data_IF_081445184639
#
_entry.id   IF_081445184639
#
_cell.length_a   1.000
_cell.length_b   1.000
_cell.length_c   1.000
_cell.angle_alpha   90.00
_cell.angle_beta   90.00
_cell.angle_gamma   90.00
#
_symmetry.space_group_name_H-M   'P 1'
#
loop_
_entity.id
_entity.type
_entity.pdbx_description
1 polymer ?
#
# COMPACT_ATOMS: atom_id res chain seq x y z
N UNK A 1 21.96 7.42 20.08
CA UNK A 1 21.35 8.73 19.63
C UNK A 1 20.05 7.97 19.06
N UNK A 2 19.57 7.31 18.24
CA UNK A 2 18.02 7.11 17.38
C UNK A 2 17.26 6.07 18.45
N UNK A 3 18.15 5.20 19.19
CA UNK A 3 17.52 4.16 19.66
C UNK A 3 16.85 5.42 21.54
N UNK A 4 17.63 6.08 22.02
CA UNK A 4 17.54 6.71 22.94
C UNK A 4 16.08 7.75 22.41
N UNK A 5 16.78 8.29 21.30
CA UNK A 5 15.30 9.13 21.17
C UNK A 5 13.94 8.40 20.77
N UNK A 6 14.07 7.54 20.33
CA UNK A 6 12.46 6.45 20.60
C UNK A 6 12.05 6.02 22.04
N UNK A 7 13.53 5.96 22.85
CA UNK A 7 13.22 5.91 24.20
C UNK A 7 12.33 7.18 25.01
N UNK A 8 12.69 7.96 24.67
CA UNK A 8 11.67 8.70 25.01
C UNK A 8 10.26 9.25 24.46
N UNK A 9 9.89 8.56 23.47
CA UNK A 9 8.98 8.91 23.04
C UNK A 9 9.19 9.29 21.84
N UNK A 10 10.00 9.41 20.95
CA UNK A 10 10.13 9.96 19.79
C UNK A 10 9.59 9.01 18.47
N UNK A 11 8.96 9.52 17.49
CA UNK A 11 8.43 9.28 16.59
C UNK A 11 9.42 8.86 15.49
N UNK A 12 9.48 8.25 14.64
CA UNK A 12 10.43 7.77 13.72
C UNK A 12 9.50 7.09 12.16
N UNK A 13 9.73 7.79 10.90
CA UNK A 13 9.45 6.88 9.44
C UNK A 13 10.82 6.78 8.98
N UNK A 14 10.50 5.50 9.17
CA UNK A 14 12.09 4.74 8.47
C UNK A 14 11.83 4.14 6.60
N UNK A 15 12.48 4.93 6.23
CA UNK A 15 12.30 4.29 4.30
C UNK A 15 13.78 3.94 4.08
N UNK A 16 14.37 2.73 4.30
CA UNK A 16 15.11 1.86 4.11
C UNK A 16 15.29 0.36 3.01
N UNK A 17 16.58 0.11 2.54
CA UNK A 17 16.30 -1.00 1.99
C UNK A 17 17.44 -1.99 2.22
N UNK A 18 17.69 -2.82 1.94
CA UNK A 18 18.87 -3.87 2.35
C UNK A 18 19.58 -4.67 1.20
N UNK A 19 18.52 -4.14 -0.01
CA UNK A 19 19.58 -4.27 -1.63
C UNK A 19 19.46 -3.20 -2.35
N UNK A 20 21.21 -2.41 -2.64
CA UNK A 20 21.37 -1.59 -3.32
C UNK A 20 21.19 -2.12 -5.03
N UNK A 21 20.36 -1.22 -5.47
CA UNK A 21 19.95 -1.36 -6.91
C UNK A 21 21.20 -0.13 -7.79
N UNK A 22 21.39 0.05 -8.45
CA UNK A 22 21.91 1.37 -9.22
C UNK A 22 21.08 1.37 -10.62
N UNK A 23 20.28 2.75 -10.24
CA UNK A 23 19.10 2.69 -11.72
C UNK A 23 20.19 3.38 -12.66
N UNK A 24 21.16 4.25 -12.43
CA UNK A 24 21.93 4.77 -13.56
C UNK A 24 22.94 3.28 -14.41
N UNK A 25 23.51 2.11 -13.70
CA UNK A 25 23.82 1.13 -14.35
C UNK A 25 22.68 0.97 -15.19
N UNK A 26 21.33 0.48 -14.62
CA UNK A 26 20.53 -0.10 -15.49
C UNK A 26 20.17 0.61 -16.76
N UNK A 27 20.37 2.26 -17.07
CA UNK A 27 20.20 2.77 -18.28
C UNK A 27 21.33 2.44 -19.17
N UNK A 28 22.26 1.37 -18.78
CA UNK A 28 23.33 0.88 -19.87
C UNK A 28 22.90 -0.61 -20.40
N UNK A 29 21.22 -1.13 -19.38
CA UNK A 29 21.21 -2.02 -19.76
C UNK A 29 20.87 -3.56 -19.04
N UNK A 30 21.57 -3.13 -18.05
CA UNK A 30 21.97 -4.15 -17.14
C UNK A 30 22.59 -3.55 -15.66
N UNK A 31 22.16 -3.81 -14.51
CA UNK A 31 22.72 -3.63 -13.07
C UNK A 31 22.63 -4.93 -12.27
N UNK A 32 23.32 -4.99 -11.33
CA UNK A 32 23.21 -5.87 -10.48
C UNK A 32 22.88 -5.26 -8.91
N UNK A 33 21.65 -6.01 -7.98
CA UNK A 33 21.34 -5.95 -7.03
C UNK A 33 22.20 -6.83 -5.60
N UNK A 34 22.99 -5.92 -5.01
CA UNK A 34 23.91 -6.77 -4.10
C UNK A 34 23.39 -6.09 -2.49
N UNK A 35 23.50 -6.88 -1.84
CA UNK A 35 23.10 -6.94 -0.36
C UNK A 35 24.29 -5.91 0.45
N UNK A 36 23.44 -4.84 0.92
CA UNK A 36 24.21 -3.89 1.68
C UNK A 36 23.50 -3.77 3.29
N UNK A 37 24.12 -4.38 4.08
CA UNK A 37 24.49 -4.23 5.68
C UNK A 37 24.00 -2.77 5.94
N UNK A 38 23.35 -2.92 6.81
CA UNK A 38 22.86 -1.49 7.66
C UNK A 38 23.34 -1.20 9.02
N UNK A 39 23.79 -2.25 9.37
CA UNK A 39 23.67 -2.22 10.88
C UNK A 39 22.97 -1.82 12.13
N UNK A 40 21.83 -1.79 11.24
CA UNK A 40 20.23 -1.41 12.23
C UNK A 40 19.38 -2.97 12.24
N UNK A 41 19.64 -4.04 11.84
CA UNK A 41 19.16 -5.02 11.35
C UNK A 41 18.39 -5.47 13.12
N UNK A 42 19.28 -5.36 13.91
CA UNK A 42 19.47 -6.09 15.42
C UNK A 42 18.36 -5.00 15.90
N UNK A 43 18.31 -3.67 15.65
CA UNK A 43 17.68 -2.79 16.17
C UNK A 43 16.18 -2.63 15.78
N UNK A 44 16.20 -3.08 14.61
CA UNK A 44 14.55 -3.36 14.12
C UNK A 44 13.96 -4.40 14.13
N UNK A 45 14.73 -5.74 14.34
CA UNK A 45 14.63 -6.78 14.95
C UNK A 45 13.82 -6.59 17.11
N UNK A 46 14.73 -5.77 17.19
CA UNK A 46 14.14 -5.52 18.49
C UNK A 46 12.81 -4.92 18.85
N UNK A 47 12.35 -3.84 17.31
CA UNK A 47 11.24 -3.45 17.19
C UNK A 47 10.32 -4.65 17.01
N UNK A 48 10.52 -5.67 16.65
CA UNK A 48 9.57 -6.10 16.21
C UNK A 48 9.19 -6.49 14.36
N UNK A 49 10.22 -5.91 13.69
CA UNK A 49 10.35 -5.99 12.05
C UNK A 49 11.71 -6.41 11.77
N UNK A 50 11.71 -7.37 10.52
CA UNK A 50 13.12 -7.76 10.20
C UNK A 50 12.75 -7.17 8.59
N UNK A 51 13.77 -6.55 7.70
CA UNK A 51 13.64 -6.02 6.15
C UNK A 51 14.86 -7.58 5.48
N UNK A 52 14.00 -8.47 5.24
CA UNK A 52 14.71 -9.48 3.93
C UNK A 52 15.38 -8.89 3.31
N UNK A 53 16.68 -9.39 3.21
CA UNK A 53 17.93 -8.79 1.69
C UNK A 53 17.14 -9.35 0.56
N UNK A 54 15.89 -9.31 0.05
CA UNK A 54 15.08 -9.89 -1.15
C UNK A 54 14.81 -8.73 -1.62
N UNK A 55 14.84 -9.25 -3.12
CA UNK A 55 13.99 -8.05 -4.20
C UNK A 55 12.48 -8.70 -4.39
N UNK A 56 11.45 -7.91 -4.19
CA UNK A 56 9.85 -8.36 -4.58
C UNK A 56 10.00 -8.12 -6.50
N UNK A 57 9.51 -9.18 -7.03
CA UNK A 57 8.86 -9.16 -8.45
C UNK A 57 7.41 -9.45 -7.86
N UNK A 58 6.64 -8.59 -8.84
CA UNK A 58 5.13 -8.68 -8.76
C UNK A 58 4.62 -8.22 -10.49
N UNK A 59 3.55 -9.18 -10.45
CA UNK A 59 3.00 -8.86 -11.98
C UNK A 59 2.20 -8.07 -12.09
N UNK A 60 1.57 -6.95 -11.09
CA UNK A 60 0.91 -6.21 -10.73
C UNK A 60 2.44 -4.85 -10.67
N UNK A 61 2.34 -4.57 -11.70
CA UNK A 61 3.95 -3.44 -11.69
C UNK A 61 3.54 -2.02 -12.89
N UNK A 62 4.42 -1.41 -12.23
CA UNK A 62 4.06 0.03 -13.09
C UNK A 62 5.13 -0.75 -14.38
N UNK A 63 5.10 0.34 -15.19
CA UNK A 63 5.73 0.28 -16.84
C UNK A 63 7.33 1.27 -16.86
N UNK A 64 8.20 0.34 -17.93
CA UNK A 64 9.23 1.16 -17.73
C UNK A 64 9.43 1.44 -19.63
N UNK A 65 9.91 2.34 -19.86
CA UNK A 65 10.03 2.84 -21.42
C UNK A 65 11.37 2.38 -22.16
N UNK A 66 11.12 1.44 -22.98
CA UNK A 66 12.11 0.88 -23.42
C UNK A 66 12.78 1.47 -24.90
N UNK A 67 14.08 1.44 -25.41
CA UNK A 67 13.90 2.20 -26.86
C UNK A 67 14.29 0.76 -28.03
N UNK A 68 13.51 0.45 -28.48
CA UNK A 68 13.93 -0.88 -29.21
C UNK A 68 14.06 -0.80 -30.69
N UNK A 69 15.11 -1.27 -31.66
CA UNK A 69 15.08 -0.79 -33.04
C UNK A 69 14.48 -2.11 -33.15
N UNK A 70 12.99 -1.36 -33.89
CA UNK A 70 12.18 -2.30 -34.87
C UNK A 70 12.44 -2.42 -36.25
N UNK A 71 12.79 -3.26 -37.29
CA UNK A 71 13.03 -3.44 -38.66
C UNK A 71 14.45 -2.77 -39.31
N UNK A 72 15.69 -2.81 -37.98
CA UNK A 72 16.80 -2.34 -38.58
C UNK A 72 16.99 -0.79 -38.59
N UNK A 73 15.80 0.04 -39.01
CA UNK A 73 16.42 1.31 -39.34
C UNK A 73 15.48 2.60 -38.37
N UNK A 74 14.52 2.17 -37.49
CA UNK A 74 13.66 3.12 -36.72
C UNK A 74 13.61 2.65 -35.22
N UNK A 75 14.13 3.68 -34.05
CA UNK A 75 13.63 3.44 -32.82
C UNK A 75 12.48 3.50 -32.60
N UNK A 76 11.56 2.57 -32.23
CA UNK A 76 10.78 3.11 -31.63
C UNK A 76 10.44 2.88 -30.01
N UNK A 77 10.08 3.58 -29.50
CA UNK A 77 9.28 3.65 -27.51
C UNK A 77 8.54 3.15 -27.55
N UNK A 78 8.80 1.31 -26.79
CA UNK A 78 7.69 0.90 -26.47
C UNK A 78 7.98 1.18 -24.84
N UNK A 79 6.66 0.46 -24.19
CA UNK A 79 6.27 0.89 -22.82
C UNK A 79 5.73 -0.46 -22.18
N UNK A 80 6.83 -1.05 -21.13
CA UNK A 80 6.42 -2.56 -21.21
C UNK A 80 6.25 -2.72 -19.54
N UNK A 81 5.22 -3.45 -19.30
CA UNK A 81 5.81 -3.96 -17.26
C UNK A 81 7.09 -4.43 -17.14
N UNK A 82 7.70 -3.92 -16.00
CA UNK A 82 8.42 -3.66 -15.32
C UNK A 82 8.28 -4.45 -13.81
N UNK A 83 8.55 -6.06 -13.85
CA UNK A 83 8.16 -6.48 -12.46
C UNK A 83 8.77 -6.39 -11.47
N UNK A 84 9.75 -5.74 -11.75
CA UNK A 84 10.64 -4.63 -10.26
C UNK A 84 10.21 -3.83 -9.24
N UNK A 85 9.23 -3.27 -10.32
CA UNK A 85 8.43 -2.09 -10.20
C UNK A 85 7.19 -2.28 -9.71
N UNK A 86 6.79 -2.96 -8.35
CA UNK A 86 5.42 -3.50 -7.52
C UNK A 86 4.70 -2.50 -7.54
N UNK A 87 3.76 -2.43 -7.78
CA UNK A 87 2.41 -1.64 -7.27
C UNK A 87 1.50 -2.72 -6.01
N UNK A 88 1.59 -1.87 -5.09
CA UNK A 88 1.66 -1.93 -3.65
C UNK A 88 0.68 -1.55 -3.10
N UNK A 89 -0.34 -2.64 -3.02
CA UNK A 89 -1.70 -2.47 -2.40
C UNK A 89 -1.66 -2.05 -0.83
N UNK A 90 -2.66 -0.77 -0.36
CA UNK A 90 -2.75 -0.45 0.65
C UNK A 90 -3.91 -1.35 1.31
N UNK A 91 -3.54 -1.59 2.51
CA UNK A 91 -4.66 -2.17 3.45
C UNK A 91 -5.88 -1.33 3.71
N UNK A 92 -6.58 -1.99 3.32
CA UNK A 92 -8.55 -1.60 3.42
C UNK A 92 -8.64 -0.89 5.02
N UNK A 93 -8.44 -1.60 6.07
CA UNK A 93 -8.86 -1.53 7.55
C UNK A 93 -8.01 -0.38 8.49
N UNK A 94 -7.12 0.44 7.97
CA UNK A 94 -6.20 1.29 8.08
C UNK A 94 -6.24 2.89 7.56
N UNK A 95 -6.54 3.90 8.80
CA UNK A 95 -6.87 5.10 8.34
C UNK A 95 -5.88 5.83 7.46
N UNK A 96 -4.56 5.39 7.56
CA UNK A 96 -2.99 5.59 6.72
C UNK A 96 -3.25 4.96 5.56
N UNK A 97 -4.10 4.39 5.05
CA UNK A 97 -4.07 3.92 4.03
C UNK A 97 -5.15 3.46 3.18
N UNK A 98 -6.33 3.93 3.92
CA UNK A 98 -7.60 3.69 3.51
C UNK A 98 -8.20 4.88 2.34
N UNK A 99 -8.49 4.24 0.82
CA UNK A 99 -8.80 4.58 0.14
C UNK A 99 -7.97 5.31 -0.58
N UNK A 100 -6.39 4.62 -0.29
CA UNK A 100 -5.17 5.16 -1.42
C UNK A 100 -5.06 4.61 -2.35
N UNK A 101 -4.73 5.08 -3.86
CA UNK A 101 -4.00 4.50 -4.81
C UNK A 101 -2.91 3.30 -4.53
N UNK A 102 -2.80 2.58 -5.71
CA UNK A 102 -1.55 1.74 -5.81
C UNK A 102 -0.36 2.81 -5.38
N UNK A 103 0.46 1.97 -4.68
CA UNK A 103 1.64 2.91 -4.46
C UNK A 103 2.81 2.10 -5.20
N UNK A 104 3.18 3.06 -5.90
CA UNK A 104 4.47 2.46 -7.01
C UNK A 104 5.77 2.39 -6.29
N UNK A 105 6.22 1.05 -5.81
CA UNK A 105 7.56 0.71 -5.23
C UNK A 105 8.81 0.55 -6.35
N UNK A 106 9.79 0.81 -6.02
CA UNK A 106 10.87 0.17 -6.59
C UNK A 106 11.94 -0.70 -6.38
N UNK A 107 12.64 -1.78 -6.77
CA UNK A 107 13.46 -2.91 -6.41
C UNK A 107 13.08 -2.86 -4.43
N UNK A 108 11.91 -2.83 -4.43
CA UNK A 108 11.11 -3.52 -3.08
C UNK A 108 12.22 -4.54 -2.28
N UNK A 109 12.39 -4.64 -0.74
CA UNK A 109 12.35 -5.82 -0.35
C UNK A 109 11.53 -6.30 0.85
N UNK A 110 10.98 -7.01 1.13
CA UNK A 110 10.22 -7.51 2.15
C UNK A 110 10.15 -7.35 3.65
N UNK A 111 9.12 -7.22 4.20
CA UNK A 111 9.19 -7.10 5.68
C UNK A 111 8.51 -7.93 6.07
N UNK A 112 9.41 -9.36 7.59
CA UNK A 112 8.31 -9.65 8.37
C UNK A 112 8.34 -9.13 9.90
N UNK A 113 7.03 -9.54 10.27
CA UNK A 113 6.83 -8.97 11.73
C UNK A 113 7.30 -9.94 12.35
N UNK A 114 7.89 -9.96 13.50
CA UNK A 114 8.99 -10.66 14.22
C UNK A 114 8.99 -9.77 15.76
N UNK A 115 8.85 -11.56 16.60
CA UNK A 115 8.28 -11.33 18.06
C UNK A 115 7.34 -11.34 18.69
N UNK A 116 6.72 -12.01 19.43
CA UNK A 116 5.63 -12.39 20.01
C UNK A 116 5.09 -11.38 21.54
N UNK A 117 6.22 -10.04 21.08
CA UNK A 117 5.93 -9.67 22.11
C UNK A 117 4.10 -8.41 22.25
N UNK A 118 3.41 -8.92 23.20
CA UNK A 118 1.64 -8.58 22.40
C UNK A 118 1.69 -6.68 23.08
N UNK A 119 2.76 -6.36 23.69
CA UNK A 119 2.67 -5.25 23.92
C UNK A 119 2.99 -4.22 22.46
N UNK A 120 3.38 -4.70 21.86
CA UNK A 120 3.77 -3.83 19.96
C UNK A 120 2.52 -4.76 19.56
N UNK A 121 1.82 -3.54 19.12
CA UNK A 121 1.23 -4.18 18.12
C UNK A 121 1.51 -3.54 16.46
N UNK A 122 1.16 -4.30 15.55
CA UNK A 122 1.43 -4.60 14.21
C UNK A 122 1.12 -4.45 13.36
N UNK A 123 0.78 -3.53 12.38
CA UNK A 123 -0.21 -3.37 11.09
C UNK A 123 0.80 -2.96 9.72
N UNK A 124 -0.02 -4.23 8.78
CA UNK A 124 0.83 -3.75 7.87
C UNK A 124 0.24 -2.65 7.04
N UNK A 125 0.84 -2.09 6.59
CA UNK A 125 -0.20 -0.71 5.71
C UNK A 125 -0.03 -1.18 4.58
N UNK A 126 1.35 -1.82 3.71
CA UNK A 126 1.49 -1.77 2.21
C UNK A 126 2.21 -3.43 1.62
N UNK A 127 1.25 -3.89 1.06
CA UNK A 127 1.83 -5.66 0.29
C UNK A 127 2.09 -5.41 -0.56
N UNK A 128 2.93 -6.33 -1.53
CA UNK A 128 2.74 -7.18 -2.65
C UNK A 128 1.07 -7.22 -3.02
N UNK A 129 1.01 -7.80 -4.75
CA UNK A 129 0.29 -8.96 -4.82
C UNK A 129 -0.04 -10.32 -4.75
N UNK A 130 -0.71 -10.37 -4.82
CA UNK A 130 -1.25 -12.25 -4.78
C UNK A 130 -0.45 -12.82 -5.69
N UNK A 131 0.18 -12.26 -7.21
CA UNK A 131 0.97 -12.89 -7.37
C UNK A 131 2.44 -12.05 -7.64
N UNK A 132 2.86 -12.51 -6.75
CA UNK A 132 4.65 -12.20 -6.02
C UNK A 132 5.62 -13.28 -5.85
N UNK A 133 6.99 -12.78 -5.99
CA UNK A 133 7.64 -13.74 -5.53
C UNK A 133 8.79 -12.77 -5.31
N UNK A 134 10.04 -13.26 -4.94
CA UNK A 134 11.48 -13.03 -4.24
C UNK A 134 12.44 -13.64 -4.99
N UNK A 135 13.51 -12.69 -5.19
CA UNK A 135 15.19 -12.58 -5.46
C UNK A 135 15.85 -12.61 -4.53
N UNK A 136 17.00 -13.04 -4.06
CA UNK A 136 17.63 -12.97 -3.48
C UNK A 136 19.01 -12.02 -3.91
N UNK A 137 19.93 -11.42 -3.49
CA UNK A 137 21.22 -11.02 -4.08
C UNK A 137 22.31 -12.20 -3.64
N UNK A 138 23.16 -11.72 -4.81
CA UNK A 138 24.03 -11.00 -5.65
C UNK A 138 23.07 -11.39 -7.00
N UNK A 139 21.98 -10.72 -7.66
CA UNK A 139 21.16 -10.60 -8.67
C UNK A 139 21.31 -9.47 -10.44
N UNK A 140 21.63 -10.28 -11.53
CA UNK A 140 21.77 -9.40 -11.90
C UNK A 140 20.25 -8.99 -12.87
N UNK A 141 20.09 -7.61 -13.19
CA UNK A 141 18.79 -7.50 -13.59
C UNK A 141 18.59 -6.45 -14.92
N UNK A 142 17.94 -7.31 -15.84
CA UNK A 142 18.59 -6.88 -17.03
C UNK A 142 17.16 -6.05 -17.80
N UNK A 143 16.99 -5.31 -18.39
CA UNK A 143 15.96 -4.33 -19.29
C UNK A 143 15.72 -5.21 -20.09
N UNK A 144 16.20 -6.35 -20.85
CA UNK A 144 15.43 -7.65 -21.50
C UNK A 144 14.53 -8.64 -21.10
N UNK A 145 14.63 -8.42 -19.46
CA UNK A 145 13.25 -9.46 -19.04
C UNK A 145 12.16 -8.32 -18.93
N UNK A 146 11.72 -6.93 -19.57
CA UNK A 146 11.00 -6.48 -19.93
C UNK A 146 9.89 -7.33 -21.03
N UNK A 147 10.80 -7.55 -22.25
CA UNK A 147 10.31 -8.21 -23.20
C UNK A 147 9.57 -9.95 -23.03
N UNK A 148 9.89 -10.60 -21.71
CA UNK A 148 9.60 -11.57 -21.95
C UNK A 148 8.82 -11.62 -21.11
N UNK A 149 7.71 -12.63 -21.13
CA UNK A 149 6.14 -13.12 -20.55
C UNK A 149 6.93 -13.77 -19.17
N UNK A 150 6.40 -13.32 -17.95
CA UNK A 150 6.86 -14.72 -16.98
C UNK A 150 5.73 -15.66 -16.64
N UNK A 151 6.65 -16.48 -16.51
CA UNK A 151 5.36 -17.75 -15.48
C UNK A 151 4.62 -17.58 -14.62
N UNK A 152 3.46 -17.07 -14.72
CA UNK A 152 2.91 -17.02 -13.32
C UNK A 152 3.00 -17.74 -12.22
N UNK A 153 3.31 -19.17 -12.68
CA UNK A 153 3.89 -20.26 -11.85
C UNK A 153 4.20 -20.21 -10.31
N UNK A 154 5.53 -19.50 -11.56
CA UNK A 154 6.87 -19.21 -10.29
C UNK A 154 6.59 -17.74 -9.10
N UNK A 155 5.26 -17.13 -9.56
CA UNK A 155 5.11 -15.80 -8.55
C UNK A 155 4.09 -16.79 -7.24
N UNK A 156 4.83 -17.31 -6.77
CA UNK A 156 4.44 -18.15 -5.61
C UNK A 156 4.19 -17.90 -4.31
N UNK A 157 4.53 -16.33 -3.70
CA UNK A 157 4.39 -15.81 -3.17
C UNK A 157 3.71 -14.68 -2.46
N UNK A 158 1.96 -14.57 -2.12
CA UNK A 158 1.17 -13.27 -2.40
C UNK A 158 1.18 -12.45 -1.06
N UNK A 159 1.15 -11.57 -1.35
CA UNK A 159 0.86 -10.61 -0.36
C UNK A 159 1.94 -9.69 0.91
N UNK A 160 3.17 -10.20 0.33
CA UNK A 160 4.60 -9.59 0.80
C UNK A 160 4.52 -8.43 1.62
N UNK A 161 4.69 -8.41 3.14
CA UNK A 161 4.77 -6.66 3.64
C UNK A 161 5.89 -6.06 3.31
N UNK A 162 5.27 -5.03 3.50
CA UNK A 162 6.78 -3.62 2.27
C UNK A 162 6.48 -2.92 2.95
N UNK A 163 5.55 -2.71 4.02
CA UNK A 163 5.30 -0.82 4.81
C UNK A 163 4.52 -1.72 6.36
N UNK A 164 4.96 -1.35 7.77
CA UNK A 164 4.47 -2.07 8.46
C UNK A 164 4.54 -0.51 9.91
N UNK A 165 3.49 -0.21 9.95
CA UNK A 165 2.82 0.43 11.63
C UNK A 165 3.20 -0.21 12.87
N UNK A 166 4.27 -0.29 13.91
CA UNK A 166 4.15 -0.44 15.16
C UNK A 166 3.80 0.74 16.26
N UNK A 167 2.62 0.05 17.04
CA UNK A 167 2.72 1.09 18.10
C UNK A 167 2.57 0.39 19.58
N UNK A 168 3.17 0.74 20.18
CA UNK A 168 3.43 0.64 21.40
C UNK A 168 4.79 0.48 22.73
N UNK A 169 4.88 -0.17 23.57
CA UNK A 169 6.14 0.11 24.53
C UNK A 169 7.23 -0.37 23.81
N UNK A 170 8.27 -0.14 22.82
CA UNK A 170 9.66 -0.66 23.04
C UNK A 170 10.52 -0.98 23.55
N UNK A 171 11.36 -1.98 23.64
CA UNK A 171 12.84 -2.11 24.44
C UNK A 171 13.87 -1.69 23.65
N UNK A 172 14.90 -1.22 24.25
CA UNK A 172 15.88 -0.19 24.07
C UNK A 172 16.82 -1.65 22.92
N UNK A 173 17.67 -1.23 22.39
CA UNK A 173 18.48 -2.48 21.10
C UNK A 173 19.75 -2.54 22.42
N UNK A 174 19.97 -1.64 23.37
CA UNK A 174 20.93 -1.25 24.07
C UNK A 174 20.87 -1.92 25.79
N UNK A 175 19.81 -2.62 25.82
CA UNK A 175 18.98 -2.68 27.28
C UNK A 175 20.15 -4.25 27.77
N UNK A 176 20.67 -5.04 26.96
CA UNK A 176 21.79 -5.97 28.46
C UNK A 176 22.72 -5.95 26.83
N UNK A 177 23.42 -4.67 26.64
CA UNK A 177 24.74 -4.52 26.09
C UNK A 177 25.26 -3.68 27.04
N UNK A 178 26.99 -4.03 27.44
CA UNK A 178 27.59 -3.42 28.39
C UNK A 178 28.31 -2.18 27.23
N UNK A 179 27.77 -0.85 27.52
CA UNK A 179 27.82 0.56 26.52
C UNK A 179 29.33 1.55 27.07
N UNK A 180 29.94 0.40 27.61
CA UNK A 180 31.55 0.83 28.48
C UNK A 180 32.01 2.47 26.79
N UNK A 181 31.80 2.31 26.31
CA UNK A 181 32.36 3.22 25.37
C UNK A 181 31.63 4.35 25.04
N UNK A 182 30.79 4.29 25.46
CA UNK A 182 29.61 5.49 24.84
C UNK A 182 28.73 6.85 26.23
N UNK A 183 29.81 6.38 27.44
CA UNK A 183 29.54 7.22 28.27
C UNK A 183 31.39 7.55 28.69
N UNK A 184 31.53 8.67 28.03
CA UNK A 184 32.42 9.33 28.77
C UNK A 184 31.87 10.05 29.87
N UNK A 185 30.52 10.84 29.92
CA UNK A 185 29.57 10.70 30.74
C UNK A 185 28.34 10.37 31.61
N UNK A 186 29.19 10.18 32.90
CA UNK A 186 28.82 9.16 33.84
C UNK A 186 27.54 9.26 34.23
N UNK A 187 26.94 10.51 33.89
CA UNK A 187 25.37 10.77 33.58
C UNK A 187 24.19 10.80 32.98
N UNK A 188 24.45 9.86 32.13
CA UNK A 188 23.92 9.57 30.60
C UNK A 188 23.15 8.36 31.41
N UNK A 189 22.27 8.59 31.90
CA UNK A 189 20.84 7.25 32.43
C UNK A 189 20.46 6.75 30.87
N UNK A 190 20.81 5.62 30.56
CA UNK A 190 20.46 4.92 29.26
C UNK A 190 19.26 4.65 29.86
N UNK A 191 18.13 4.78 28.93
CA UNK A 191 16.75 4.26 29.40
C UNK A 191 16.25 2.99 28.51
N UNK A 192 15.67 2.03 29.47
CA UNK A 192 15.73 0.72 28.69
C UNK A 192 14.73 -0.15 28.13
N UNK A 193 13.61 1.40 28.54
CA UNK A 193 12.20 0.67 27.34
C UNK A 193 11.31 2.07 27.45
N UNK A 194 10.46 2.25 26.47
CA UNK A 194 9.94 3.93 25.66
C UNK A 194 8.41 3.89 26.61
N UNK A 195 8.90 4.98 26.43
CA UNK A 195 7.29 5.56 26.66
C UNK A 195 6.48 4.61 25.46
N UNK A 196 5.21 5.08 25.95
CA UNK A 196 4.19 4.50 24.42
C UNK A 196 4.00 5.40 23.17
N UNK A 197 5.11 4.62 22.06
CA UNK A 197 5.27 5.44 21.16
C UNK A 197 4.93 5.16 19.51
N UNK A 198 4.84 5.45 18.53
CA UNK A 198 4.36 4.91 16.93
C UNK A 198 5.42 4.88 16.09
N UNK A 199 6.02 4.16 15.66
CA UNK A 199 7.04 4.20 13.95
C UNK A 199 6.20 3.73 12.36
N UNK A 200 6.65 4.08 11.94
CA UNK A 200 6.72 3.25 10.32
C UNK A 200 7.48 2.88 10.00
N UNK A 201 7.70 1.10 9.20
CA UNK A 201 9.10 1.15 8.26
C UNK A 201 8.40 0.63 7.29
N UNK A 202 9.43 1.16 6.41
CA UNK A 202 9.10 0.63 5.21
C UNK A 202 10.17 0.56 4.30
N UNK A 203 10.18 -0.68 3.93
CA UNK A 203 11.53 -1.37 3.40
C UNK A 203 11.75 -0.71 2.00
N UNK A 204 11.35 0.76 1.40
CA UNK A 204 11.63 1.13 -0.15
C UNK A 204 11.72 2.58 0.24
N UNK A 205 13.77 2.86 0.20
CA UNK A 205 13.44 4.45 -0.37
C UNK A 205 13.20 5.05 -1.38
N UNK A 206 13.21 4.68 -2.14
CA UNK A 206 12.66 5.19 -3.21
C UNK A 206 11.05 6.00 -3.10
N UNK A 207 10.19 5.34 -2.21
CA UNK A 207 9.19 5.93 -2.63
C UNK A 207 8.78 7.38 -2.20
N UNK A 208 9.92 7.63 -1.27
CA UNK A 208 10.30 9.44 -1.26
C UNK A 208 10.72 10.22 -2.34
N UNK A 209 10.92 9.72 -3.36
CA UNK A 209 12.04 9.68 -4.52
C UNK A 209 10.98 10.72 -5.88
N UNK A 210 11.05 12.02 -6.18
CA UNK A 210 10.38 12.62 -7.08
C UNK A 210 11.14 11.94 -8.62
N UNK A 211 10.49 11.71 -9.66
CA UNK A 211 10.98 11.63 -10.98
C UNK A 211 11.17 12.99 -11.66
N UNK A 212 11.95 12.85 -12.02
CA UNK A 212 12.67 14.38 -12.62
C UNK A 212 12.39 14.69 -14.62
N UNK A 213 11.83 15.09 -15.24
CA UNK A 213 11.15 15.36 -16.48
C UNK A 213 12.62 16.63 -16.95
N UNK A 214 12.90 15.91 -18.15
CA UNK A 214 13.92 16.50 -18.87
C UNK A 214 13.74 17.26 -20.22
N UNK A 215 13.66 18.24 -20.38
CA UNK A 215 13.55 19.25 -21.63
C UNK A 215 13.97 20.35 -21.50
N UNK A 216 15.31 19.66 -22.69
CA UNK A 216 16.52 20.34 -23.03
C UNK A 216 17.22 20.32 -22.02
N UNK A 217 17.77 21.23 -21.27
CA UNK A 217 18.33 21.99 -20.65
C UNK A 217 18.01 22.26 -19.33
N UNK A 218 16.56 22.00 -18.79
CA UNK A 218 16.10 22.13 -18.03
C UNK A 218 15.56 20.81 -17.13
N UNK A 219 15.98 20.70 -16.41
CA UNK A 219 15.45 19.35 -15.38
C UNK A 219 14.53 20.06 -13.94
N UNK A 220 13.15 19.87 -14.27
CA UNK A 220 11.99 19.94 -13.55
C UNK A 220 11.44 18.79 -12.83
N UNK A 221 11.57 18.90 -11.13
CA UNK A 221 10.94 17.73 -10.43
C UNK A 221 9.38 17.50 -10.83
N UNK A 222 9.34 16.00 -10.98
CA UNK A 222 7.87 16.47 -11.32
C UNK A 222 6.96 15.59 -9.75
N UNK A 223 5.69 16.28 -9.59
CA UNK A 223 4.99 15.27 -8.33
C UNK A 223 5.06 13.90 -7.71
N UNK A 224 5.11 13.65 -6.36
CA UNK A 224 5.97 12.48 -6.19
C UNK A 224 5.01 11.51 -6.66
N UNK A 225 5.22 10.70 -7.17
CA UNK A 225 4.62 9.34 -7.64
C UNK A 225 4.08 9.46 -9.22
N UNK A 226 3.93 10.53 -9.49
CA UNK A 226 3.92 10.81 -11.35
C UNK A 226 4.77 10.31 -11.78
N UNK A 227 4.48 9.36 -12.70
CA UNK A 227 5.61 8.74 -13.67
C UNK A 227 5.64 9.55 -14.98
N UNK A 228 6.85 9.84 -14.99
CA UNK A 228 7.27 10.71 -16.27
C UNK A 228 6.88 10.34 -17.71
N UNK A 229 6.80 9.31 -18.04
CA UNK A 229 6.31 8.51 -19.75
C UNK A 229 5.21 8.75 -19.74
N UNK A 230 4.11 7.97 -18.69
CA UNK A 230 2.73 7.87 -18.85
C UNK A 230 1.98 9.29 -18.36
N UNK A 231 2.25 9.86 -17.31
CA UNK A 231 1.65 10.81 -16.67
C UNK A 231 0.90 10.51 -15.85
N UNK A 232 1.02 9.16 -15.52
CA UNK A 232 -0.17 8.10 -14.09
C UNK A 232 0.55 9.20 -13.11
N UNK A 233 -0.41 8.98 -11.63
CA UNK A 233 -0.28 9.27 -10.51
C UNK A 233 -0.41 8.14 -9.43
N UNK A 234 0.12 8.23 -9.13
CA UNK A 234 0.57 6.42 -7.97
C UNK A 234 0.00 7.31 -6.59
N UNK A 235 -0.57 6.72 -5.50
CA UNK A 235 -0.27 6.76 -3.79
C UNK A 235 0.42 7.53 -2.93
N UNK A 236 2.01 7.50 -3.67
CA UNK A 236 3.00 8.19 -2.93
C UNK A 236 3.15 9.13 -2.15
N UNK A 237 2.41 9.92 -2.69
CA UNK A 237 2.50 11.17 -1.85
C UNK A 237 1.65 11.12 -0.91
N UNK A 238 0.64 10.55 -1.57
CA UNK A 238 -0.30 10.40 -0.28
C UNK A 238 -0.67 9.79 1.08
N UNK A 239 0.28 8.91 0.58
CA UNK A 239 0.74 7.72 1.73
C UNK A 239 1.50 8.27 2.43
N UNK A 240 2.58 8.86 1.73
CA UNK A 240 3.46 9.54 3.09
C UNK A 240 3.11 10.52 3.52
N UNK A 241 2.35 11.54 3.21
CA UNK A 241 1.66 12.75 3.83
C UNK A 241 0.39 11.85 5.66
N UNK A 242 0.29 10.97 4.71
CA UNK A 242 -0.69 9.94 5.73
C UNK A 242 0.66 9.82 6.92
N UNK A 243 0.71 8.91 6.56
CA UNK A 243 2.16 8.70 7.76
C UNK A 243 2.10 9.75 8.40
N UNK A 244 3.23 10.94 8.03
CA UNK A 244 3.61 11.79 8.83
C UNK A 244 2.54 12.47 9.43
N UNK A 245 1.19 12.03 8.96
CA UNK A 245 -0.16 12.72 9.72
C UNK A 245 0.12 12.33 11.08
N UNK A 246 -0.09 10.66 10.66
CA UNK A 246 -0.79 9.47 11.89
C UNK A 246 0.61 9.58 12.99
N UNK A 247 2.03 9.76 12.61
CA UNK A 247 2.96 10.30 13.58
C UNK A 247 2.49 11.16 14.45
N UNK A 248 2.29 12.43 13.50
CA UNK A 248 2.27 13.89 14.54
C UNK A 248 0.96 13.55 15.46
N UNK A 249 -0.15 13.43 15.35
CA UNK A 249 -1.34 13.18 15.36
C UNK A 249 -1.85 13.00 17.00
N UNK A 250 -1.57 13.40 17.80
CA UNK A 250 -1.62 13.25 19.32
C UNK A 250 -3.35 13.38 19.55
N UNK A 251 -4.37 13.49 18.53
CA UNK A 251 -5.55 13.17 19.05
C UNK A 251 -6.53 12.61 18.35
N UNK A 252 -5.70 11.10 17.30
CA UNK A 252 -6.21 10.70 16.57
C UNK A 252 -7.73 11.13 15.60
N UNK A 253 -7.24 12.37 15.08
CA UNK A 253 -7.57 13.32 14.10
C UNK A 253 -8.03 12.48 12.54
N UNK A 254 -6.82 11.16 12.43
CA UNK A 254 -7.25 10.59 11.23
C UNK A 254 -8.18 9.66 11.47
N UNK A 255 -8.14 9.04 12.92
CA UNK A 255 -9.57 8.09 12.64
C UNK A 255 -10.82 8.48 12.18
N UNK A 256 -10.74 9.86 12.71
CA UNK A 256 -12.14 10.77 12.50
C UNK A 256 -11.92 10.77 10.88
N UNK A 257 -11.44 11.24 10.09
CA UNK A 257 -11.71 11.34 8.57
C UNK A 257 -11.92 10.05 8.24
N UNK A 258 -11.22 9.26 9.17
CA UNK A 258 -11.44 7.57 7.92
C UNK A 258 -13.02 7.27 8.38
N UNK A 259 -13.73 7.87 8.95
CA UNK A 259 -15.04 7.26 9.14
C UNK A 259 -15.61 7.85 7.67
N UNK A 260 -16.03 6.75 6.54
CA UNK A 260 -16.64 6.90 5.27
C UNK A 260 -18.12 6.92 5.44
N UNK A 261 -18.60 8.15 5.24
CA UNK A 261 -20.06 8.25 4.86
C UNK A 261 -20.31 7.16 3.90
N UNK A 262 -20.88 5.66 4.08
CA UNK A 262 -21.09 4.94 2.96
C UNK A 262 -22.73 5.41 2.08
N UNK A 263 -22.69 5.97 1.01
CA UNK A 263 -23.50 6.61 0.51
C UNK A 263 -23.34 5.37 0.00
N UNK A 264 -24.96 4.34 0.08
CA UNK A 264 -25.59 3.43 -0.62
C UNK A 264 -26.08 4.11 -1.90
N UNK A 265 -25.19 3.56 -2.66
CA UNK A 265 -25.73 4.51 -4.43
C UNK A 265 -26.65 2.73 -4.52
N UNK A 266 -27.76 3.42 -5.12
CA UNK A 266 -28.61 2.02 -5.92
C UNK A 266 -27.59 1.92 -6.76
N UNK A 267 -28.14 0.05 -7.08
CA UNK A 267 -27.33 -0.90 -7.78
C UNK A 267 -28.14 -0.13 -9.29
N UNK A 268 -28.00 0.61 -10.25
CA UNK A 268 -28.48 0.78 -11.29
C UNK A 268 -28.29 -0.21 -12.21
N UNK A 269 -28.10 -1.57 -11.50
CA UNK A 269 -28.30 -2.58 -12.96
C UNK A 269 -29.51 -3.75 -12.50
N UNK A 270 -29.28 -3.53 -11.12
CA UNK A 270 -30.49 -4.23 -10.30
C UNK A 270 -32.09 -3.47 -10.77
N UNK A 271 -31.47 -2.14 -11.00
CA UNK A 271 -32.83 -0.95 -10.92
C UNK A 271 -33.43 -1.33 -12.48
N UNK A 272 -32.67 -1.50 -12.89
CA UNK A 272 -32.48 -1.47 -14.62
C UNK A 272 -33.30 -2.80 -14.97
N UNK A 273 -33.10 -3.97 -14.58
CA UNK A 273 -33.74 -5.42 -14.33
C UNK A 273 -34.64 -5.69 -13.56
N UNK A 274 -35.22 -4.72 -12.67
CA UNK A 274 -36.26 -5.41 -11.49
C UNK A 274 -37.66 -4.00 -12.00
N UNK A 275 -37.36 -3.06 -13.00
CA UNK A 275 -38.26 -1.67 -13.02
C UNK A 275 -39.17 -2.06 -13.24
N UNK A 276 -39.61 -3.39 -14.65
CA UNK A 276 -41.03 -3.25 -15.36
C UNK A 276 -41.63 -4.32 -13.73
N UNK A 277 -41.09 -4.82 -12.91
CA UNK A 277 -41.74 -5.89 -11.79
C UNK A 277 -42.27 -4.33 -11.14
N UNK A 278 -41.47 -4.03 -10.55
CA UNK A 278 -41.59 -2.76 -9.84
C UNK A 278 -42.40 -1.83 -10.08
N UNK A 279 -42.54 -1.33 -11.29
CA UNK A 279 -43.94 -0.64 -12.26
C UNK A 279 -45.21 -1.19 -12.40
N UNK A 280 -45.22 -2.75 -12.80
CA UNK A 280 -46.55 -3.52 -12.44
C UNK A 280 -46.89 -3.47 -10.92
N UNK A 281 -46.36 -3.82 -10.00
CA UNK A 281 -46.67 -4.04 -8.28
C UNK A 281 -47.44 -2.54 -8.26
N UNK A 282 -46.63 -1.68 -8.26
CA UNK A 282 -47.37 -0.38 -8.04
C UNK A 282 -48.08 0.23 -8.83
N UNK A 283 -48.89 0.00 -9.95
CA UNK A 283 -49.98 0.00 -10.69
C UNK A 283 -51.26 -0.24 -10.43
N UNK A 284 -50.42 -2.20 -11.00
CA UNK A 284 -51.24 -3.13 -11.10
C UNK A 284 -51.86 -3.46 -9.31
N UNK A 285 -50.84 -3.55 -8.45
CA UNK A 285 -51.64 -3.88 -7.34
C UNK A 285 -52.77 -2.38 -6.71
N UNK A 286 -52.55 -1.26 -6.87
CA UNK A 286 -53.80 -0.31 -6.01
C UNK A 286 -55.19 -0.57 -6.73
N UNK A 287 -55.18 -0.29 -8.05
CA UNK A 287 -55.73 -1.13 -8.90
C UNK A 287 -56.86 -2.34 -8.90
N UNK A 288 -56.53 -3.57 -8.40
CA UNK A 288 -56.35 -4.64 -7.97
C UNK A 288 -57.44 -4.66 -6.87
N UNK A 289 -57.00 -4.11 -5.71
CA UNK A 289 -57.07 -3.65 -4.58
C UNK A 289 -58.89 -3.08 -4.61
N UNK A 290 -58.70 -1.90 -5.43
CA UNK A 290 -60.04 -1.03 -5.80
C UNK A 290 -60.70 -1.73 -6.54
N UNK A 291 -60.69 -2.86 -7.06
CA UNK A 291 -61.38 -3.51 -7.89
C UNK A 291 -62.30 -4.53 -6.83
N UNK A 292 -61.30 -5.33 -6.44
CA UNK A 292 -61.75 -6.32 -5.15
C UNK A 292 -62.52 -5.88 -3.69
N UNK A 293 -62.52 -4.50 -3.46
CA UNK A 293 -63.17 -4.05 -2.79
C UNK A 293 -64.20 -3.49 -3.47
N UNK A 294 -64.49 -3.09 -4.47
CA UNK A 294 -65.85 -3.00 -4.80
C UNK A 294 -66.37 -4.09 -5.18
N UNK A 295 -66.15 -5.23 -5.60
CA UNK A 295 -66.72 -6.03 -5.46
C UNK A 295 -67.34 -7.02 -4.58
N UNK A 296 -66.47 -7.00 -3.67
CA UNK A 296 -67.03 -7.14 -1.99
C UNK A 296 -68.22 -6.08 -1.30
N UNK A 297 -67.89 -4.59 -1.31
CA UNK A 297 -69.14 -3.78 -1.05
C UNK A 297 -70.14 -4.19 -2.18
N UNK A 298 -70.57 -4.23 -3.23
CA UNK A 298 -70.95 -4.88 -4.22
C UNK A 298 -72.03 -5.96 -3.43
N UNK A 299 -71.12 -7.03 -3.50
CA UNK A 299 -71.89 -8.14 -3.15
C UNK A 299 -72.72 -8.02 -1.51
N UNK A 300 -71.93 -7.43 -0.40
CA UNK A 300 -72.77 -7.07 0.73
C UNK A 300 -73.79 -5.91 0.70
N UNK A 301 -74.01 -5.27 -0.24
CA UNK A 301 -75.02 -4.39 -0.89
C UNK A 301 -76.29 -5.27 -1.24
N UNK A 302 -75.51 -6.09 -2.11
CA UNK A 302 -76.81 -6.73 -2.96
C UNK A 302 -77.29 -7.58 -1.91
N UNK A 303 -76.41 -8.06 -0.95
CA UNK A 303 -77.22 -9.23 0.50
C UNK A 303 -77.82 -8.76 1.30
N UNK A 304 -77.96 -7.36 1.67
CA UNK A 304 -78.28 -6.47 2.33
C UNK A 304 -79.49 -5.99 2.00
N UNK A 305 -79.51 -5.87 0.21
CA UNK A 305 -80.54 -5.20 -0.11
C UNK A 305 -81.64 -6.65 -0.96
N UNK A 306 -81.39 -6.98 -1.78
CA UNK A 306 -82.34 -8.60 -2.25
C UNK A 306 -82.44 -9.86 -1.26
N UNK A 307 -81.71 -10.03 -0.45
CA UNK A 307 -81.89 -10.70 1.00
C UNK A 307 -82.84 -11.04 0.99
N UNK A 308 -84.15 -11.75 0.67
CA UNK A 308 -85.42 -12.66 0.93
C UNK A 308 -84.20 -14.24 1.28
#
# INVERSE_FOLDING_TARGET
VLDQYIMKGGKVLWLIDEVKVSSDSLANGETVGLYRPLNIEDQLFRYGVRINPVIIQDMECATIRLMEMRGGTRQQVVTLPWIYFPLLRPASDNPITRNLNRVEGKFVNSIDTVGLDPVIKKKILLASSSLSRVISPPVVISLKEAELTPDEKTFNKPNLPVAVLLEGKFTSAFKNRVVSNMTEDKNLKIITESKETRMIVVSDPDIIRNEVSRSGMNETPLPLGQDKYTGQVYGNKDFLINCLNWLVDKNDIMELRSRELKLRLLNTKEIKAGKIKWQIVNVAGPLVIVILAGLIYGYFRKKRYTGK
#
